data_IF_305719700738
#
_entry.id   IF_305719700738
#
_cell.length_a   1.000
_cell.length_b   1.000
_cell.length_c   1.000
_cell.angle_alpha   90.00
_cell.angle_beta   90.00
_cell.angle_gamma   90.00
#
_symmetry.space_group_name_H-M   'P 1'
#
loop_
_entity.id
_entity.type
_entity.pdbx_description
1 polymer ?
#
# COMPACT_ATOMS: atom_id res chain seq x y z
N UNK A 1 21.49 34.35 20.96
CA UNK A 1 21.00 32.67 21.13
C UNK A 1 20.28 32.28 21.83
N UNK A 2 19.41 31.42 21.43
CA UNK A 2 19.15 30.15 20.90
C UNK A 2 17.96 30.04 20.29
N UNK A 3 18.46 30.40 19.27
CA UNK A 3 16.51 29.75 17.72
C UNK A 3 16.57 28.17 17.58
N UNK A 4 16.33 27.62 18.69
CA UNK A 4 16.54 25.73 18.62
C UNK A 4 14.93 25.44 19.03
N UNK A 5 13.68 26.33 19.31
CA UNK A 5 12.69 25.57 19.52
C UNK A 5 11.79 25.21 18.37
N UNK A 6 12.45 25.35 17.20
CA UNK A 6 11.44 24.86 15.93
C UNK A 6 11.71 23.88 15.21
N UNK A 7 12.27 22.64 15.97
CA UNK A 7 12.49 21.18 15.05
C UNK A 7 11.90 20.34 15.87
N UNK A 8 11.39 19.14 15.23
CA UNK A 8 10.71 18.51 15.94
C UNK A 8 9.17 18.66 16.57
N UNK A 9 8.18 18.84 15.94
CA UNK A 9 6.88 18.45 15.22
C UNK A 9 7.33 16.88 14.79
N UNK A 10 7.69 15.89 16.08
CA UNK A 10 6.96 14.43 15.06
C UNK A 10 5.49 14.77 15.10
N UNK A 11 5.36 14.74 13.61
CA UNK A 11 4.35 14.44 12.93
C UNK A 11 3.37 13.15 13.68
N UNK A 12 2.84 13.53 14.62
CA UNK A 12 1.67 12.57 14.96
C UNK A 12 0.98 11.62 13.99
N UNK A 13 0.98 10.27 14.04
CA UNK A 13 0.01 9.92 13.08
C UNK A 13 -0.87 10.08 13.28
N UNK A 14 -1.57 10.56 12.15
CA UNK A 14 -3.04 11.20 11.92
C UNK A 14 -3.39 9.70 12.28
N UNK A 15 -4.13 9.43 13.46
CA UNK A 15 -5.02 8.13 13.42
C UNK A 15 -6.11 7.99 11.98
N UNK A 16 -5.94 7.54 11.20
CA UNK A 16 -7.37 7.27 10.28
C UNK A 16 -8.33 6.83 10.68
N UNK A 17 -9.04 7.52 10.24
CA UNK A 17 -10.79 7.50 10.74
C UNK A 17 -11.06 6.38 9.67
N UNK A 18 -12.32 5.09 10.86
CA UNK A 18 -12.45 4.42 10.47
C UNK A 18 -13.64 5.23 9.45
N UNK A 19 -13.43 4.32 8.03
CA UNK A 19 -14.56 5.06 6.79
C UNK A 19 -15.04 3.85 5.84
N UNK A 20 -16.13 3.77 5.83
CA UNK A 20 -16.80 2.90 4.72
C UNK A 20 -15.76 2.89 3.34
N UNK A 21 -15.41 3.95 3.18
CA UNK A 21 -15.29 4.64 1.32
C UNK A 21 -13.43 3.54 1.82
N UNK A 22 -12.80 3.86 2.94
CA UNK A 22 -11.57 3.06 2.75
C UNK A 22 -11.18 1.61 2.87
N UNK A 23 -12.71 0.85 3.58
CA UNK A 23 -12.80 -0.11 3.08
C UNK A 23 -12.30 -1.23 4.76
N UNK A 24 -12.60 -0.53 5.68
CA UNK A 24 -11.82 -0.83 7.40
C UNK A 24 -13.40 -1.75 7.61
N UNK A 25 -14.09 -1.90 7.11
CA UNK A 25 -15.37 -3.15 7.44
C UNK A 25 -15.41 -4.32 8.06
N UNK A 26 -14.06 -4.62 7.45
CA UNK A 26 -14.13 -6.58 8.24
C UNK A 26 -12.73 -6.69 8.83
N UNK A 27 -12.10 -7.32 10.06
CA UNK A 27 -11.39 -7.72 10.40
C UNK A 27 -10.93 -9.41 10.19
N UNK A 28 -9.73 -9.67 10.22
CA UNK A 28 -9.10 -10.47 9.99
C UNK A 28 -8.93 -11.30 11.46
N UNK A 29 -9.53 -12.47 11.96
CA UNK A 29 -9.13 -13.49 12.69
C UNK A 29 -7.59 -13.76 12.72
N UNK A 30 -7.09 -13.50 14.14
CA UNK A 30 -5.64 -13.88 14.54
C UNK A 30 -5.28 -14.86 15.52
N UNK A 31 -5.19 -16.01 15.47
CA UNK A 31 -4.01 -16.53 14.23
C UNK A 31 -4.51 -16.59 13.08
N UNK A 32 -3.84 -15.78 11.96
CA UNK A 32 -4.04 -15.92 10.61
C UNK A 32 -3.43 -16.65 9.96
N UNK A 33 -4.16 -18.09 9.23
CA UNK A 33 -3.45 -18.81 8.42
C UNK A 33 -4.12 -18.46 6.82
N UNK A 34 -3.38 -18.58 5.55
CA UNK A 34 -4.27 -18.23 4.86
C UNK A 34 -2.77 -18.95 3.66
N UNK A 35 -3.95 -19.98 2.39
CA UNK A 35 -3.02 -20.54 1.70
C UNK A 35 -3.39 -19.45 0.58
N UNK A 36 -2.38 -19.35 -0.90
CA UNK A 36 -2.08 -18.47 -1.81
C UNK A 36 -2.81 -19.17 -2.54
N UNK A 37 -4.19 -19.07 -2.84
CA UNK A 37 -4.94 -19.87 -3.61
C UNK A 37 -4.59 -19.70 -5.38
N UNK A 38 -4.14 -20.78 -5.79
CA UNK A 38 -4.49 -21.37 -7.28
C UNK A 38 -3.07 -20.52 -8.01
N UNK A 39 -2.10 -19.62 -7.26
CA UNK A 39 -1.21 -19.03 -8.04
C UNK A 39 0.12 -19.03 -6.93
N UNK A 40 0.96 -19.28 -7.92
CA UNK A 40 2.37 -19.00 -7.26
C UNK A 40 2.65 -17.69 -6.91
N UNK A 41 3.31 -17.37 -6.10
CA UNK A 41 3.69 -15.80 -5.37
C UNK A 41 4.68 -15.44 -6.68
N UNK A 42 4.34 -14.91 -7.62
CA UNK A 42 5.37 -13.88 -8.71
C UNK A 42 5.96 -12.67 -8.73
N UNK A 43 7.01 -12.43 -8.84
CA UNK A 43 7.91 -11.18 -9.07
C UNK A 43 7.03 -9.86 -9.72
N UNK A 44 7.02 -9.13 -8.58
CA UNK A 44 6.29 -8.02 -9.20
C UNK A 44 4.82 -7.52 -8.03
N UNK A 45 4.31 -9.01 -7.68
CA UNK A 45 3.43 -8.86 -6.68
C UNK A 45 3.49 -8.40 -5.32
N UNK A 46 2.54 -7.85 -4.55
CA UNK A 46 2.86 -7.68 -3.35
C UNK A 46 1.38 -8.12 -2.39
N UNK A 47 1.93 -8.45 -0.93
CA UNK A 47 1.10 -8.68 0.21
C UNK A 47 1.01 -7.39 0.76
N UNK A 48 0.40 -7.49 1.36
CA UNK A 48 0.02 -5.99 2.08
C UNK A 48 -0.60 -6.55 3.18
N UNK A 49 -0.49 -6.03 4.62
CA UNK A 49 -0.91 -6.49 6.02
C UNK A 49 -1.10 -4.82 6.58
N UNK A 50 -2.75 -4.70 6.75
CA UNK A 50 -2.70 -3.73 7.40
C UNK A 50 -3.60 -3.98 9.24
N UNK A 51 -3.06 -3.45 10.17
CA UNK A 51 -3.52 -3.42 11.52
C UNK A 51 -3.52 -2.79 12.31
N UNK A 52 -4.13 -3.46 13.44
CA UNK A 52 -3.91 -2.12 14.51
C UNK A 52 -3.30 -3.10 15.76
N UNK A 53 -2.61 -2.77 16.28
CA UNK A 53 -1.42 -3.10 17.33
C UNK A 53 -2.13 -3.17 18.79
N UNK A 54 -3.09 -4.18 19.14
CA UNK A 54 -3.62 -4.08 20.54
C UNK A 54 -3.18 -4.63 21.44
N UNK A 55 -2.45 -5.00 21.63
CA UNK A 55 -1.48 -5.42 22.97
C UNK A 55 0.36 -5.50 22.77
N UNK A 56 0.53 -5.27 24.31
CA UNK A 56 2.31 -5.29 24.44
C UNK A 56 3.07 -6.71 23.88
N UNK A 57 2.14 -7.57 23.16
CA UNK A 57 2.81 -8.84 22.94
C UNK A 57 3.83 -8.81 21.48
N UNK A 58 4.66 -9.03 20.81
CA UNK A 58 5.24 -9.59 19.77
C UNK A 58 4.18 -9.90 18.53
N UNK A 59 4.55 -9.82 17.37
CA UNK A 59 3.46 -10.19 16.27
C UNK A 59 4.81 -10.76 15.35
N UNK A 60 3.99 -11.64 14.61
CA UNK A 60 4.99 -12.34 13.39
C UNK A 60 4.26 -12.17 11.91
N UNK A 61 4.86 -12.02 10.90
CA UNK A 61 4.05 -12.80 9.92
C UNK A 61 5.43 -13.28 8.95
N UNK A 62 4.98 -14.56 8.40
CA UNK A 62 5.70 -15.62 7.90
C UNK A 62 4.81 -16.15 6.41
N UNK A 63 5.86 -15.97 5.23
CA UNK A 63 5.76 -16.80 4.66
C UNK A 63 6.41 -18.43 4.50
N UNK A 64 5.00 -19.32 4.37
CA UNK A 64 5.44 -20.45 4.72
C UNK A 64 5.47 -21.46 3.66
N UNK A 65 6.17 -22.57 3.38
CA UNK A 65 6.07 -23.61 2.14
C UNK A 65 4.93 -24.70 2.44
N UNK A 66 3.94 -24.31 3.40
CA UNK A 66 3.18 -25.24 3.63
C UNK A 66 2.10 -24.94 4.92
N UNK A 67 1.63 -25.62 4.99
CA UNK A 67 0.50 -24.71 6.28
C UNK A 67 0.51 -25.44 8.17
N UNK A 68 1.83 -26.36 8.09
CA UNK A 68 2.08 -26.75 9.76
C UNK A 68 3.22 -25.65 9.94
N UNK A 69 1.78 -24.85 11.07
CA UNK A 69 2.54 -23.88 11.63
C UNK A 69 2.19 -23.98 13.35
N UNK A 70 2.41 -23.17 13.89
CA UNK A 70 2.15 -22.96 15.38
C UNK A 70 0.88 -22.57 15.66
N UNK A 71 0.12 -23.36 15.56
CA UNK A 71 -1.66 -23.61 15.84
C UNK A 71 -1.72 -24.25 16.53
N UNK A 72 -1.19 -25.94 16.25
CA UNK A 72 -1.79 -27.11 16.68
C UNK A 72 -0.56 -27.22 17.60
N UNK A 73 -0.99 -28.03 18.48
CA UNK A 73 -0.01 -28.27 19.51
C UNK A 73 0.36 -29.43 19.42
N UNK A 74 -0.49 -30.44 18.46
CA UNK A 74 -0.53 -31.76 17.61
C UNK A 74 0.89 -31.57 16.17
N UNK A 75 1.28 -30.35 16.14
CA UNK A 75 2.56 -30.56 15.04
C UNK A 75 3.76 -30.50 15.65
N UNK A 76 3.89 -31.60 14.70
CA UNK A 76 5.39 -32.11 15.71
C UNK A 76 6.80 -31.79 14.92
N UNK A 77 5.94 -31.26 13.63
CA UNK A 77 7.07 -30.84 12.35
C UNK A 77 6.63 -29.52 11.51
N UNK A 78 7.44 -28.71 11.78
CA UNK A 78 6.49 -26.84 11.04
C UNK A 78 7.28 -26.78 9.54
N UNK A 79 6.43 -26.49 8.75
CA UNK A 79 7.07 -26.13 7.43
C UNK A 79 8.21 -25.25 7.47
N UNK A 80 8.73 -24.81 6.47
CA UNK A 80 9.72 -23.37 6.18
C UNK A 80 9.12 -22.28 6.39
N UNK A 81 9.83 -21.63 7.16
CA UNK A 81 9.85 -19.93 7.32
C UNK A 81 10.69 -19.13 6.01
N UNK A 82 9.82 -18.96 4.53
CA UNK A 82 10.79 -18.31 3.51
C UNK A 82 11.23 -17.31 3.82
N UNK A 83 10.12 -16.55 4.42
CA UNK A 83 10.48 -15.32 5.15
C UNK A 83 10.15 -15.14 6.91
N UNK A 84 10.45 -15.19 7.53
CA UNK A 84 9.88 -14.60 8.74
C UNK A 84 10.07 -13.12 8.95
N UNK A 85 9.16 -12.71 9.62
CA UNK A 85 9.14 -11.32 10.43
C UNK A 85 9.04 -10.87 11.56
N UNK A 86 9.43 -10.71 12.22
CA UNK A 86 8.88 -11.04 13.97
C UNK A 86 9.71 -8.86 14.21
N UNK A 87 8.14 -8.79 14.37
CA UNK A 87 8.06 -6.98 15.35
C UNK A 87 8.01 -7.32 16.84
N UNK A 88 9.47 -7.01 17.75
CA UNK A 88 9.08 -7.18 18.90
C UNK A 88 8.81 -5.71 19.41
N UNK A 89 7.73 -5.75 20.46
CA UNK A 89 7.72 -4.45 21.08
C UNK A 89 7.68 -3.75 21.86
N UNK A 90 8.85 -4.97 22.53
CA UNK A 90 9.14 -4.32 24.21
C UNK A 90 10.80 -4.00 23.25
N UNK A 91 11.64 -4.36 22.61
CA UNK A 91 13.04 -4.24 22.25
C UNK A 91 12.99 -2.86 20.71
N UNK A 92 11.68 -2.65 21.09
CA UNK A 92 11.27 -1.48 19.22
C UNK A 92 12.07 -2.20 18.12
N UNK A 93 12.36 -2.91 18.00
CA UNK A 93 12.88 -4.02 16.55
C UNK A 93 11.97 -4.81 15.75
N UNK A 94 12.50 -5.09 14.73
CA UNK A 94 11.86 -6.02 13.55
C UNK A 94 12.70 -6.80 13.04
N UNK A 95 13.04 -7.87 13.47
CA UNK A 95 13.43 -9.02 13.22
C UNK A 95 13.01 -9.72 11.96
N UNK A 96 14.07 -9.71 10.59
CA UNK A 96 14.09 -10.98 9.53
C UNK A 96 15.03 -11.74 9.40
N UNK A 97 14.47 -12.56 9.30
CA UNK A 97 15.26 -14.35 9.05
C UNK A 97 14.59 -15.18 8.02
N UNK A 98 14.66 -16.21 8.07
CA UNK A 98 13.97 -17.22 7.18
C UNK A 98 14.15 -18.80 8.42
N UNK A 99 13.76 -19.94 8.33
CA UNK A 99 13.96 -20.85 9.20
C UNK A 99 14.32 -21.85 7.75
N UNK A 100 15.24 -22.59 7.60
CA UNK A 100 14.89 -23.67 5.80
C UNK A 100 15.37 -24.94 6.80
N UNK A 101 14.68 -26.17 6.70
CA UNK A 101 15.24 -27.41 7.55
C UNK A 101 15.33 -27.85 8.83
N UNK A 102 14.38 -27.07 9.56
CA UNK A 102 14.78 -26.36 11.19
C UNK A 102 16.29 -25.79 11.23
N UNK A 103 17.08 -25.23 10.64
CA UNK A 103 17.74 -24.43 11.19
C UNK A 103 17.56 -22.62 10.64
N UNK A 104 17.45 -21.62 11.53
CA UNK A 104 17.47 -20.55 11.17
C UNK A 104 18.60 -19.67 10.64
N UNK A 105 18.15 -18.85 9.57
CA UNK A 105 19.57 -17.83 8.64
C UNK A 105 20.11 -17.00 9.53
N UNK A 106 20.67 -15.99 9.17
CA UNK A 106 21.34 -15.04 9.52
C UNK A 106 20.08 -13.74 9.65
N UNK A 107 20.07 -13.29 11.20
CA UNK A 107 18.99 -11.84 11.47
C UNK A 107 19.27 -11.15 10.66
N UNK A 108 18.68 -10.09 10.11
CA UNK A 108 18.63 -9.07 10.05
C UNK A 108 17.06 -8.32 11.16
N UNK A 109 17.57 -6.87 11.11
CA UNK A 109 17.28 -6.07 12.26
C UNK A 109 17.07 -4.90 11.93
N UNK A 110 16.08 -4.10 11.96
CA UNK A 110 14.93 -2.49 12.03
C UNK A 110 14.59 -2.11 13.10
N UNK A 111 14.85 -1.22 13.21
CA UNK A 111 13.64 -0.06 14.36
C UNK A 111 12.90 0.22 13.52
N UNK A 112 11.64 0.06 14.48
CA UNK A 112 10.16 0.72 14.60
C UNK A 112 10.12 1.48 15.68
N UNK A 113 9.11 2.65 15.94
CA UNK A 113 8.17 3.24 16.51
C UNK A 113 7.03 3.26 17.46
N UNK A 114 6.89 2.41 16.51
CA UNK A 114 5.73 1.49 17.29
C UNK A 114 4.95 1.15 18.22
N UNK A 115 3.62 1.54 19.18
CA UNK A 115 2.94 1.31 20.49
C UNK A 115 1.75 0.84 20.51
N UNK A 116 1.10 0.16 21.47
CA UNK A 116 -0.07 -0.10 21.38
C UNK A 116 -1.36 0.57 21.16
N UNK A 117 -2.00 0.49 20.06
CA UNK A 117 -3.07 1.64 19.90
C UNK A 117 -2.62 2.04 18.14
N UNK A 118 -1.48 1.65 17.83
CA UNK A 118 -0.71 2.49 16.41
C UNK A 118 -1.35 1.18 15.29
N UNK A 119 -2.08 1.80 14.12
CA UNK A 119 -1.89 1.44 13.35
C UNK A 119 -0.50 1.05 12.05
N UNK A 120 -0.26 -0.20 11.54
CA UNK A 120 0.50 -0.30 10.80
C UNK A 120 0.16 -0.56 9.76
N UNK A 121 1.15 -0.20 8.49
CA UNK A 121 0.58 -0.95 7.07
C UNK A 121 2.33 -1.75 6.64
N UNK A 122 2.29 -2.57 6.37
CA UNK A 122 3.34 -3.40 6.22
C UNK A 122 2.81 -3.93 4.69
N UNK A 123 3.92 -3.61 3.26
CA UNK A 123 3.76 -4.39 2.42
C UNK A 123 5.42 -4.74 1.53
N UNK A 124 5.16 -6.67 1.67
CA UNK A 124 6.19 -7.00 0.97
C UNK A 124 6.11 -7.63 -0.50
N UNK A 125 6.67 -6.55 -0.83
CA UNK A 125 7.08 -6.96 -2.46
C UNK A 125 8.03 -7.95 -3.26
N UNK A 126 8.04 -8.86 -3.87
CA UNK A 126 8.15 -9.82 -4.41
C UNK A 126 9.10 -9.57 -5.65
N UNK A 127 10.05 -10.04 -5.93
CA UNK A 127 10.83 -9.36 -7.06
C UNK A 127 11.87 -10.89 -7.40
N UNK A 128 12.75 -11.22 -8.38
CA UNK A 128 13.33 -12.40 -8.93
C UNK A 128 14.06 -13.11 -7.76
N UNK A 129 14.67 -12.30 -7.03
CA UNK A 129 16.26 -12.59 -6.54
C UNK A 129 15.35 -12.07 -4.44
N UNK A 130 14.92 -11.30 -4.28
CA UNK A 130 14.59 -10.44 -3.12
C UNK A 130 13.01 -10.33 -2.95
N UNK A 131 12.99 -10.21 -1.68
CA UNK A 131 11.53 -9.35 -1.12
C UNK A 131 12.13 -7.69 -1.04
N UNK A 132 11.52 -7.02 -1.11
CA UNK A 132 11.37 -5.62 -0.60
C UNK A 132 10.12 -5.28 0.07
N UNK A 133 10.45 -4.66 1.79
CA UNK A 133 9.89 -4.94 2.77
C UNK A 133 9.84 -3.38 2.95
N UNK A 134 8.25 -2.93 2.70
CA UNK A 134 7.90 -1.57 3.32
C UNK A 134 7.22 -1.34 4.63
N UNK A 135 7.52 -0.25 5.42
CA UNK A 135 6.79 -0.35 6.38
C UNK A 135 6.09 1.30 6.32
N UNK A 136 5.18 1.66 6.55
CA UNK A 136 4.52 2.71 6.57
C UNK A 136 5.06 3.57 5.39
N UNK A 137 4.67 2.80 4.57
CA UNK A 137 5.70 3.44 3.18
C UNK A 137 6.98 3.62 2.90
N UNK A 138 7.65 3.52 3.64
CA UNK A 138 9.19 3.06 3.61
C UNK A 138 9.91 1.73 3.66
N UNK A 139 10.77 2.12 2.62
CA UNK A 139 11.41 1.15 2.36
C UNK A 139 12.28 0.83 3.25
N UNK A 140 11.80 -0.56 4.31
CA UNK A 140 13.09 -1.08 5.47
C UNK A 140 14.13 -2.04 5.09
N UNK A 141 13.84 -3.23 4.75
CA UNK A 141 14.46 -4.13 4.58
C UNK A 141 14.79 -4.53 3.19
N UNK A 142 15.34 -5.12 2.16
CA UNK A 142 15.74 -5.97 1.13
C UNK A 142 16.29 -7.37 1.54
N UNK A 143 15.54 -8.50 1.50
CA UNK A 143 15.35 -10.28 2.07
C UNK A 143 15.64 -10.78 1.04
N UNK A 144 16.85 -11.40 0.32
CA UNK A 144 17.32 -12.38 -0.56
C UNK A 144 16.02 -13.76 -0.20
N UNK A 145 16.13 -14.17 -0.96
CA UNK A 145 15.42 -15.46 -1.34
C UNK A 145 16.34 -15.97 -0.93
N UNK A 146 15.97 -17.67 0.12
CA UNK A 146 16.60 -18.84 0.49
C UNK A 146 16.53 -19.65 -0.34
N UNK A 147 15.02 -19.85 -0.45
CA UNK A 147 14.65 -20.42 -1.32
C UNK A 147 13.71 -19.98 -3.11
N UNK A 148 13.61 -20.56 -3.49
CA UNK A 148 12.53 -20.60 -4.54
C UNK A 148 11.31 -19.87 -4.32
N UNK A 149 10.53 -18.10 -5.01
CA UNK A 149 10.03 -17.34 -4.43
C UNK A 149 8.46 -18.52 -5.04
N UNK A 150 8.31 -19.46 -5.55
CA UNK A 150 7.67 -20.24 -6.10
C UNK A 150 6.68 -20.98 -4.76
N UNK A 151 7.79 -21.47 -4.02
CA UNK A 151 7.77 -22.27 -3.10
C UNK A 151 6.64 -21.71 -1.49
N UNK A 152 6.65 -20.50 -1.67
CA UNK A 152 6.01 -19.85 -0.45
C UNK A 152 4.75 -20.15 -1.49
N UNK A 153 3.47 -21.13 -0.33
CA UNK A 153 2.38 -21.48 -0.52
C UNK A 153 1.43 -20.87 0.27
N UNK A 154 1.71 -20.46 1.84
CA UNK A 154 1.20 -19.79 2.78
C UNK A 154 1.89 -18.41 3.65
N UNK A 155 0.75 -18.51 4.04
CA UNK A 155 0.84 -16.86 4.86
C UNK A 155 0.11 -16.62 6.22
N UNK A 156 1.12 -17.03 7.05
CA UNK A 156 0.83 -17.18 8.42
C UNK A 156 1.06 -15.60 9.42
N UNK A 157 0.54 -15.17 10.15
CA UNK A 157 0.39 -13.85 11.01
C UNK A 157 -0.19 -14.06 12.25
N UNK A 158 0.46 -14.23 13.26
CA UNK A 158 0.11 -14.35 14.49
C UNK A 158 0.50 -13.26 15.57
N UNK A 159 -0.10 -12.98 16.86
CA UNK A 159 0.38 -12.32 18.21
C UNK A 159 -0.46 -10.93 18.37
N UNK A 160 -0.33 -9.93 19.02
CA UNK A 160 -1.03 -9.00 19.33
C UNK A 160 -1.54 -8.06 18.47
N UNK A 161 -2.34 -8.42 17.56
CA UNK A 161 -2.67 -7.31 16.42
C UNK A 161 -4.13 -7.49 16.35
N UNK A 162 -4.82 -7.30 15.57
CA UNK A 162 -5.81 -7.45 14.93
C UNK A 162 -5.50 -6.74 13.56
N UNK A 163 -6.04 -7.33 12.32
CA UNK A 163 -5.74 -7.32 10.41
C UNK A 163 -7.11 -7.15 10.25
N UNK A 164 -7.10 -5.55 9.63
CA UNK A 164 -8.56 -5.23 8.89
C UNK A 164 -7.83 -5.36 7.55
N UNK A 165 -6.88 -5.65 7.07
CA UNK A 165 -6.41 -6.02 5.25
C UNK A 165 -5.64 -6.83 5.52
N UNK A 166 -5.38 -8.04 4.14
CA UNK A 166 -4.70 -8.72 3.79
C UNK A 166 -4.90 -8.96 2.50
N UNK A 167 -4.28 -8.41 1.74
CA UNK A 167 -4.72 -8.56 0.44
C UNK A 167 -3.08 -8.75 -0.73
N UNK A 168 -3.12 -9.44 -1.45
CA UNK A 168 -2.41 -9.89 -2.24
C UNK A 168 -2.76 -9.55 -3.78
N UNK A 169 -1.72 -8.62 -4.31
CA UNK A 169 -2.25 -7.53 -5.38
C UNK A 169 -0.52 -7.58 -6.43
N UNK A 170 -1.22 -6.75 -7.42
CA UNK A 170 -0.21 -6.03 -8.46
C UNK A 170 0.62 -7.35 -9.22
N UNK A 171 1.78 -6.48 -10.03
CA UNK A 171 2.62 -7.34 -11.10
C UNK A 171 3.61 -6.15 -11.49
N UNK A 172 4.45 -6.72 -12.20
CA UNK A 172 5.32 -5.26 -13.12
C UNK A 172 4.57 -4.60 -14.14
N UNK A 173 3.94 -3.39 -13.68
CA UNK A 173 3.48 -2.66 -14.51
C UNK A 173 4.26 -1.45 -15.56
N UNK A 174 4.28 -1.61 -16.91
CA UNK A 174 4.93 -0.43 -17.80
C UNK A 174 4.38 0.85 -17.69
N UNK A 175 5.26 2.24 -17.92
CA UNK A 175 4.47 3.13 -17.62
C UNK A 175 5.41 4.04 -18.75
N UNK A 176 4.40 4.46 -19.78
CA UNK A 176 3.11 4.71 -19.42
C UNK A 176 2.08 3.49 -19.10
N UNK A 177 1.06 3.77 -18.46
CA UNK A 177 0.08 2.77 -17.94
C UNK A 177 -1.47 3.28 -18.34
N UNK A 178 -2.30 2.43 -19.21
CA UNK A 178 -3.14 2.67 -19.83
C UNK A 178 -4.04 1.30 -19.15
N UNK A 179 -5.62 1.71 -18.79
CA UNK A 179 -6.64 0.75 -18.71
C UNK A 179 -7.71 0.70 -19.30
N UNK A 180 -8.63 -0.06 -19.50
CA UNK A 180 -10.11 0.25 -19.70
C UNK A 180 -10.48 0.06 -18.43
N UNK A 181 -11.46 0.75 -18.39
CA UNK A 181 -13.00 0.88 -17.31
C UNK A 181 -14.34 0.37 -17.56
N UNK A 182 -14.13 -0.98 -17.59
CA UNK A 182 -15.80 -1.73 -17.98
C UNK A 182 -16.63 -1.69 -17.18
N UNK A 183 -17.44 -0.87 -17.71
CA UNK A 183 -18.76 -0.21 -17.25
C UNK A 183 -18.99 1.00 -17.04
N UNK A 184 -18.11 1.90 -17.06
CA UNK A 184 -17.33 2.98 -17.07
C UNK A 184 -17.27 3.11 -15.55
N UNK A 185 -16.84 4.38 -15.43
CA UNK A 185 -16.24 4.67 -13.95
C UNK A 185 -17.82 5.26 -13.07
N UNK A 186 -18.90 5.17 -12.84
CA UNK A 186 -20.11 5.74 -12.56
C UNK A 186 -20.06 5.51 -10.84
N UNK A 187 -21.11 6.66 -10.60
CA UNK A 187 -21.49 7.21 -8.87
C UNK A 187 -20.96 5.31 -8.36
N UNK A 188 -20.46 4.92 -7.16
CA UNK A 188 -20.43 4.33 -6.13
C UNK A 188 -18.61 3.54 -6.58
N UNK A 189 -18.21 3.70 -7.83
CA UNK A 189 -16.85 3.13 -8.30
C UNK A 189 -15.79 3.62 -7.34
N UNK A 190 -14.49 2.85 -6.98
CA UNK A 190 -13.13 2.94 -6.67
C UNK A 190 -12.55 2.69 -7.37
N UNK A 191 -11.43 3.80 -7.59
CA UNK A 191 -9.79 3.61 -8.56
C UNK A 191 -9.06 3.39 -7.27
N UNK A 192 -8.31 1.86 -6.99
CA UNK A 192 -7.10 2.43 -6.38
C UNK A 192 -5.66 2.30 -6.50
N UNK A 193 -4.94 2.94 -6.80
CA UNK A 193 -3.48 3.22 -6.92
C UNK A 193 -2.31 3.17 -6.53
N UNK A 194 -1.71 2.12 -6.34
CA UNK A 194 -0.60 2.23 -5.56
C UNK A 194 0.57 2.42 -6.30
N UNK A 195 1.65 3.41 -5.71
CA UNK A 195 3.03 3.43 -6.51
C UNK A 195 4.04 3.68 -5.68
N UNK A 196 5.40 3.77 -6.05
CA UNK A 196 6.50 3.65 -5.20
C UNK A 196 7.15 5.70 -5.73
N UNK A 197 7.17 6.60 -5.71
CA UNK A 197 7.98 7.91 -6.10
C UNK A 197 9.51 7.53 -6.11
N UNK A 198 9.86 7.94 -7.56
CA UNK A 198 11.37 7.82 -7.70
C UNK A 198 11.77 8.81 -6.73
N UNK A 199 13.20 8.24 -6.81
CA UNK A 199 14.60 9.43 -6.09
C UNK A 199 14.42 10.52 -6.58
N UNK A 200 14.28 10.34 -8.11
CA UNK A 200 14.43 11.97 -8.79
C UNK A 200 13.38 12.09 -9.56
N UNK A 201 11.85 12.07 -8.73
CA UNK A 201 10.53 12.33 -9.27
C UNK A 201 9.94 13.72 -9.29
N UNK A 202 9.85 14.17 -10.40
CA UNK A 202 9.98 15.72 -10.88
C UNK A 202 8.15 15.80 -10.56
N UNK A 203 7.12 15.00 -11.24
CA UNK A 203 5.89 14.99 -11.54
C UNK A 203 5.31 13.86 -12.01
N UNK A 204 4.43 13.20 -11.70
CA UNK A 204 3.56 12.16 -12.37
C UNK A 204 2.22 12.88 -12.49
N UNK A 205 1.22 12.10 -13.16
CA UNK A 205 -0.24 12.14 -13.71
C UNK A 205 -1.05 10.93 -13.63
N UNK A 206 -2.30 11.24 -13.52
CA UNK A 206 -3.39 9.70 -13.25
C UNK A 206 -4.34 10.70 -13.52
N UNK A 207 -4.53 10.09 -14.86
CA UNK A 207 -6.03 10.62 -15.43
C UNK A 207 -7.25 9.46 -15.35
N UNK A 208 -8.14 10.26 -15.33
CA UNK A 208 -9.55 9.49 -16.19
C UNK A 208 -10.66 10.14 -17.21
N UNK A 209 -9.99 9.39 -18.43
CA UNK A 209 -10.36 9.68 -19.69
C UNK A 209 -12.24 9.61 -19.94
N UNK A 210 -12.42 10.60 -20.23
CA UNK A 210 -14.09 9.85 -20.83
C UNK A 210 -14.12 10.23 -22.41
N UNK A 211 -15.47 9.48 -23.34
CA UNK A 211 -15.46 9.76 -24.87
C UNK A 211 -14.94 11.38 -25.43
N UNK A 212 -15.34 12.02 -24.49
CA UNK A 212 -15.19 13.48 -25.02
C UNK A 212 -14.31 14.38 -24.35
N UNK A 213 -13.00 13.89 -24.01
CA UNK A 213 -12.16 14.69 -23.01
C UNK A 213 -11.55 13.97 -21.87
N UNK A 214 -11.16 14.87 -21.06
CA UNK A 214 -10.56 13.88 -19.60
C UNK A 214 -11.13 14.81 -18.48
N UNK A 215 -12.20 13.74 -17.54
CA UNK A 215 -13.21 13.85 -16.93
C UNK A 215 -12.64 14.13 -15.53
N UNK A 216 -11.15 13.68 -15.03
CA UNK A 216 -10.23 14.24 -14.23
C UNK A 216 -8.91 14.37 -14.76
N UNK A 217 -7.75 15.29 -14.55
CA UNK A 217 -6.20 15.02 -14.74
C UNK A 217 -6.07 15.12 -13.34
N UNK A 218 -5.64 14.18 -11.89
CA UNK A 218 -4.68 14.64 -10.94
C UNK A 218 -3.09 14.51 -11.57
N UNK A 219 -2.79 16.05 -11.51
CA UNK A 219 -1.38 16.22 -11.68
C UNK A 219 -0.48 16.77 -10.02
N UNK A 220 0.36 15.67 -9.88
CA UNK A 220 1.38 15.94 -8.94
C UNK A 220 2.47 16.25 -9.08
N UNK A 221 2.82 17.51 -8.80
CA UNK A 221 4.02 18.25 -8.43
C UNK A 221 5.12 17.79 -7.36
N UNK A 222 6.11 16.76 -7.56
CA UNK A 222 6.47 16.71 -6.68
C UNK A 222 7.66 17.75 -6.05
N UNK A 223 8.51 18.02 -6.70
CA UNK A 223 9.01 19.73 -6.47
C UNK A 223 8.76 20.36 -5.49
N UNK A 224 7.48 21.15 -6.00
CA UNK A 224 6.48 22.17 -5.61
C UNK A 224 5.84 21.69 -4.60
N UNK A 225 5.69 20.17 -3.99
CA UNK A 225 5.13 19.55 -3.08
C UNK A 225 3.06 20.18 -3.28
N UNK A 226 2.86 20.56 -4.51
CA UNK A 226 0.97 20.88 -4.77
C UNK A 226 0.94 19.80 -6.02
N UNK A 227 -0.70 19.42 -5.75
CA UNK A 227 -1.37 18.83 -6.60
C UNK A 227 -2.81 19.65 -7.16
N UNK A 228 -2.53 19.55 -8.62
CA UNK A 228 -3.68 20.32 -9.09
C UNK A 228 -4.58 18.97 -9.38
N UNK A 229 -6.07 19.41 -9.85
CA UNK A 229 -6.94 18.41 -10.77
C UNK A 229 -7.94 19.72 -11.67
N UNK A 230 -8.23 19.10 -12.88
CA UNK A 230 -8.43 19.48 -14.09
C UNK A 230 -9.23 18.61 -14.74
N UNK A 231 -9.95 19.64 -15.56
CA UNK A 231 -10.52 18.76 -16.77
C UNK A 231 -10.51 19.06 -18.43
N UNK A 232 -10.42 18.34 -19.18
CA UNK A 232 -10.24 18.89 -20.60
C UNK A 232 -11.71 18.22 -20.79
N UNK A 233 -12.04 19.43 -21.38
CA UNK A 233 -13.95 19.81 -22.24
C UNK A 233 -13.61 20.08 -23.98
N UNK A 234 -14.03 19.89 -24.51
CA UNK A 234 -13.81 20.26 -26.12
C UNK A 234 -12.56 20.30 -26.73
N UNK A 235 -11.51 19.41 -26.41
CA UNK A 235 -9.97 19.45 -26.27
C UNK A 235 -9.54 20.66 -25.36
N UNK A 236 -10.14 21.64 -24.69
CA UNK A 236 -9.90 22.96 -23.70
C UNK A 236 -9.50 22.22 -22.28
N UNK A 237 -8.46 22.62 -21.59
CA UNK A 237 -7.89 22.15 -20.42
C UNK A 237 -8.81 23.70 -19.60
N UNK A 238 -9.61 23.51 -18.70
CA UNK A 238 -10.16 24.46 -17.58
C UNK A 238 -8.64 24.97 -16.57
N UNK A 239 -9.48 25.39 -15.95
CA UNK A 239 -8.62 25.95 -14.56
C UNK A 239 -7.80 24.88 -13.38
N UNK A 240 -6.98 24.98 -13.24
CA UNK A 240 -5.87 24.03 -12.23
C UNK A 240 -6.47 24.36 -10.73
N UNK A 241 -7.26 23.24 -10.51
CA UNK A 241 -7.50 23.78 -8.64
C UNK A 241 -6.86 22.75 -8.27
N UNK A 242 -6.03 23.36 -7.11
CA UNK A 242 -5.13 22.91 -6.17
C UNK A 242 -5.84 22.18 -4.80
N UNK A 243 -5.96 20.63 -4.79
CA UNK A 243 -6.54 20.38 -3.93
C UNK A 243 -6.08 20.29 -2.37
N UNK A 244 -4.51 20.04 -2.62
CA UNK A 244 -3.71 20.12 -0.76
C UNK A 244 -3.73 20.91 -0.13
N UNK A 245 -4.13 21.56 0.04
CA UNK A 245 -4.55 22.36 1.07
C UNK A 245 -3.62 22.53 2.61
N UNK A 246 -3.58 21.65 2.82
CA UNK A 246 -3.27 20.87 4.74
C UNK A 246 -1.52 20.45 3.72
N UNK A 247 -1.31 18.89 3.52
CA UNK A 247 -0.35 18.97 3.61
C UNK A 247 0.02 17.75 2.53
N UNK A 248 1.18 17.98 1.91
CA UNK A 248 1.45 17.32 0.53
C UNK A 248 1.89 16.02 1.09
N UNK A 249 0.84 14.49 0.26
CA UNK A 249 1.74 13.47 1.05
C UNK A 249 2.83 12.80 0.09
N UNK A 250 2.56 13.00 -0.64
CA UNK A 250 3.54 12.34 -1.66
C UNK A 250 5.46 12.85 -1.70
N UNK A 251 5.49 11.19 -0.81
CA UNK A 251 7.41 11.70 -1.01
C UNK A 251 8.24 10.70 -1.50
N UNK A 252 9.47 11.46 -1.95
CA UNK A 252 10.00 10.30 -2.48
C UNK A 252 10.65 9.44 -1.60
N UNK A 253 11.14 8.31 -2.88
CA UNK A 253 11.33 7.04 -2.02
C UNK A 253 10.40 6.17 -1.15
N UNK A 254 8.86 6.83 -1.11
CA UNK A 254 7.90 6.33 -0.55
C UNK A 254 6.95 5.90 -1.13
N UNK A 255 6.10 4.67 -0.65
CA UNK A 255 4.74 4.03 -1.90
C UNK A 255 3.87 5.26 -1.33
N UNK A 256 2.93 4.99 -1.87
CA UNK A 256 1.80 5.88 -1.59
C UNK A 256 0.65 5.13 -2.18
N UNK A 257 -1.27 4.57 -1.40
CA UNK A 257 -1.83 4.06 -2.09
C UNK A 257 -3.18 5.48 -2.30
N UNK A 258 -3.32 5.66 -3.02
CA UNK A 258 -4.34 6.60 -3.82
C UNK A 258 -5.65 6.05 -4.08
N UNK A 259 -6.56 6.18 -3.46
CA UNK A 259 -8.16 5.76 -3.63
C UNK A 259 -8.74 7.07 -4.13
N UNK A 260 -9.35 6.86 -5.24
CA UNK A 260 -10.10 7.93 -6.08
C UNK A 260 -11.87 7.45 -5.88
N UNK A 261 -12.92 7.60 -5.44
CA UNK A 261 -14.06 7.27 -5.02
C UNK A 261 -15.10 8.38 -5.83
N UNK A 262 -15.70 7.98 -6.65
CA UNK A 262 -17.02 8.65 -7.59
C UNK A 262 -18.66 8.71 -7.20
N UNK A 263 -18.48 9.45 -6.08
CA UNK A 263 -19.75 10.21 -5.80
C UNK A 263 -20.83 10.62 -6.52
N UNK A 264 -21.90 11.35 -7.04
CA UNK A 264 -23.10 11.69 -7.45
C UNK A 264 -22.55 12.41 -8.09
N UNK A 265 -21.79 13.69 -7.36
CA UNK A 265 -21.60 14.89 -7.79
C UNK A 265 -19.78 15.43 -8.01
N UNK A 266 -19.41 14.50 -7.44
CA UNK A 266 -17.58 14.53 -7.48
C UNK A 266 -16.78 13.69 -7.46
N UNK A 267 -15.93 13.66 -7.72
CA UNK A 267 -14.31 12.54 -6.91
C UNK A 267 -13.98 13.06 -5.58
N UNK A 268 -13.68 11.96 -4.69
CA UNK A 268 -13.59 12.10 -3.43
C UNK A 268 -11.89 11.29 -3.53
N UNK A 269 -10.87 12.02 -3.03
CA UNK A 269 -9.61 11.71 -2.88
C UNK A 269 -8.93 11.06 -1.82
N UNK A 270 -8.51 10.27 -1.57
CA UNK A 270 -7.72 9.70 -0.59
C UNK A 270 -6.44 9.36 -0.42
N UNK A 271 -5.43 9.62 -0.14
CA UNK A 271 -3.95 9.13 0.00
C UNK A 271 -3.44 8.66 1.26
N UNK A 272 -2.92 7.57 0.89
CA UNK A 272 -2.97 6.48 2.75
C UNK A 272 -3.73 6.62 3.51
N UNK A 273 -5.37 6.44 3.10
CA UNK A 273 -6.04 6.29 4.30
C UNK A 273 -6.89 7.74 4.55
N UNK A 274 -6.06 8.63 4.43
CA UNK A 274 -6.66 10.26 4.82
C UNK A 274 -6.65 10.79 3.53
N UNK A 275 -8.30 11.63 3.91
CA UNK A 275 -8.76 12.77 2.68
C UNK A 275 -7.69 13.82 2.34
N UNK A 276 -8.12 13.78 1.42
CA UNK A 276 -6.42 14.89 0.61
C UNK A 276 -7.77 15.83 0.33
N UNK A 277 -9.17 15.50 -0.27
CA UNK A 277 -9.81 16.62 -0.75
C UNK A 277 -10.91 16.10 -1.88
N UNK A 278 -11.81 16.91 -2.53
CA UNK A 278 -12.28 16.23 -3.63
C UNK A 278 -12.80 17.37 -4.91
N UNK A 279 -13.02 17.00 -5.74
CA UNK A 279 -12.94 17.37 -7.17
C UNK A 279 -14.21 17.50 -8.05
N UNK A 280 -15.48 18.43 -7.99
CA UNK A 280 -16.42 18.35 -8.85
C UNK A 280 -16.49 17.64 -10.12
N UNK A 281 -17.09 17.14 -10.56
CA UNK A 281 -18.05 16.73 -11.79
C UNK A 281 -17.80 17.75 -12.64
N UNK A 282 -17.00 17.79 -14.29
CA UNK A 282 -17.29 18.39 -15.18
C UNK A 282 -17.72 17.79 -16.11
N UNK A 283 -17.56 16.64 -16.39
CA UNK A 283 -17.72 15.69 -16.95
C UNK A 283 -18.75 14.38 -16.30
N UNK A 284 -19.50 14.26 -17.47
CA UNK A 284 -20.68 12.63 -16.54
C UNK A 284 -19.53 11.50 -16.57
N UNK A 285 -20.35 11.42 -15.09
CA UNK A 285 -19.38 10.02 -14.47
C UNK A 285 -19.34 8.91 -15.05
N UNK A 286 -20.43 8.72 -15.96
CA UNK A 286 -20.64 7.65 -17.25
C UNK A 286 -20.54 7.46 -18.24
N UNK A 287 -19.49 8.70 -18.43
CA UNK A 287 -18.62 8.70 -20.21
C UNK A 287 -17.20 8.11 -19.70
N UNK A 288 -16.31 7.54 -18.61
CA UNK A 288 -15.35 7.56 -17.85
C UNK A 288 -14.95 6.19 -18.38
N UNK A 289 -14.74 5.94 -19.07
CA UNK A 289 -13.70 4.68 -20.01
C UNK A 289 -12.83 4.33 -19.92
N UNK A 290 -11.87 4.76 -19.19
CA UNK A 290 -10.18 4.87 -19.08
C UNK A 290 -9.33 5.59 -18.18
N UNK A 291 -8.54 4.82 -17.68
CA UNK A 291 -7.87 5.31 -16.57
C UNK A 291 -6.22 5.27 -17.33
N UNK A 292 -5.11 6.34 -17.15
CA UNK A 292 -4.44 6.58 -17.57
C UNK A 292 -3.04 6.60 -16.69
N UNK A 293 -1.34 6.42 -16.38
CA UNK A 293 -0.90 6.74 -15.52
C UNK A 293 0.44 7.36 -16.30
N UNK A 294 0.87 8.15 -15.82
CA UNK A 294 2.36 8.68 -16.69
C UNK A 294 3.21 9.28 -15.59
N UNK A 295 4.56 9.40 -16.10
CA UNK A 295 5.60 10.12 -15.07
C UNK A 295 6.51 9.32 -14.27
N UNK A 296 6.85 10.62 -13.36
CA UNK A 296 8.18 9.97 -12.46
C UNK A 296 7.44 8.53 -11.03
N UNK A 297 6.93 7.54 -11.35
CA UNK A 297 6.22 6.72 -10.74
C UNK A 297 6.92 5.35 -10.94
N UNK A 298 7.01 4.30 -10.26
CA UNK A 298 6.88 3.00 -10.45
C UNK A 298 5.68 2.66 -9.90
N UNK A 299 5.25 1.90 -10.80
CA UNK A 299 3.47 1.45 -10.42
C UNK A 299 3.11 0.30 -9.56
N UNK A 300 2.34 0.04 -8.58
CA UNK A 300 2.94 -0.64 -7.81
C UNK A 300 1.42 -2.06 -7.78
N UNK A 301 0.27 -1.19 -8.38
CA UNK A 301 -0.84 -1.69 -8.20
C UNK A 301 -1.94 -0.82 -8.70
N UNK A 302 -2.86 -1.25 -9.45
CA UNK A 302 -3.89 -0.81 -10.31
C UNK A 302 -4.98 -1.45 -9.83
N UNK A 303 -6.47 -1.40 -9.29
CA UNK A 303 -7.60 -2.20 -9.26
C UNK A 303 -8.63 -1.24 -9.02
N UNK A 304 -9.97 -1.99 -9.92
CA UNK A 304 -11.14 -0.88 -9.69
C UNK A 304 -12.26 -2.03 -8.83
N UNK A 305 -12.62 -1.32 -8.19
CA UNK A 305 -13.88 -1.82 -7.02
C UNK A 305 -15.59 -1.22 -7.37
#
# INVERSE_FOLDING_TARGET
>A
MSFLRKLFHLDKKKVTKKNSITGRNHTFEVPYLSRLEGTKLLPGQSLIFRGIITSPQDFIINFTDGGAVELDEDTTKLDNRLLSMRVDMASKQIYFNACIDDEWGKTGIVKHDWVNGDEFDIRIRAYDKLYEIFVDHKLIAKFAHYKPLSDVTHVYVNGGITLYMVNYEGKFYSIPYGAEIPGCFVAGKKLFVSGLIKKTAKSFDIELQARDGVALRMRILVNDKKMFCNSQIDSKWGSDQRISKQTFPFKRKRTFDLLVYCEESKFILYVNDCLLGSYEHRLNCADIDKVSIDGDIILLGVHLK
#
